data_IF_343129607639
#
_entry.id   IF_343129607639
#
_cell.length_a   1.000
_cell.length_b   1.000
_cell.length_c   1.000
_cell.angle_alpha   90.00
_cell.angle_beta   90.00
_cell.angle_gamma   90.00
#
_symmetry.space_group_name_H-M   'P 1'
#
loop_
_entity.id
_entity.type
_entity.pdbx_description
1 polymer ?
#
# COMPACT_ATOMS: atom_id res chain seq x y z
N UNK A 1 -60.01 -21.88 24.81
CA UNK A 1 -60.07 -20.39 23.30
C UNK A 1 -58.76 -20.83 22.84
N UNK A 2 -58.52 -21.24 22.14
CA UNK A 2 -57.56 -22.08 21.48
C UNK A 2 -57.04 -21.06 20.27
N UNK A 3 -55.67 -20.52 19.98
CA UNK A 3 -55.55 -19.71 19.31
C UNK A 3 -54.55 -20.73 17.70
N UNK A 4 -55.25 -20.25 16.73
CA UNK A 4 -54.55 -21.14 15.60
C UNK A 4 -53.11 -20.72 15.39
N UNK A 5 -52.52 -21.83 15.28
CA UNK A 5 -50.74 -22.02 15.27
C UNK A 5 -50.68 -21.79 13.68
N UNK A 6 -49.99 -20.73 13.32
CA UNK A 6 -50.13 -20.22 11.96
C UNK A 6 -48.37 -21.11 11.72
N UNK A 7 -48.39 -22.15 10.58
CA UNK A 7 -47.63 -22.78 10.10
C UNK A 7 -46.55 -21.83 9.09
N UNK A 8 -45.50 -22.02 9.90
CA UNK A 8 -44.06 -20.81 8.71
C UNK A 8 -44.48 -21.45 7.51
N UNK A 9 -44.53 -22.24 6.87
CA UNK A 9 -44.88 -22.37 5.47
C UNK A 9 -45.63 -21.44 4.92
N UNK A 10 -46.85 -21.36 5.25
CA UNK A 10 -47.95 -20.25 4.91
C UNK A 10 -47.15 -19.01 4.80
N UNK A 11 -46.30 -18.41 5.34
CA UNK A 11 -46.11 -17.15 5.67
C UNK A 11 -45.05 -16.86 4.09
N UNK A 12 -44.16 -17.89 3.93
CA UNK A 12 -43.87 -17.77 2.21
C UNK A 12 -44.39 -17.81 1.02
N UNK A 13 -45.53 -18.80 1.29
CA UNK A 13 -46.17 -18.83 0.49
C UNK A 13 -46.99 -17.36 0.26
N UNK A 14 -47.61 -16.99 0.82
CA UNK A 14 -48.30 -16.03 0.98
C UNK A 14 -47.51 -14.44 0.62
N UNK A 15 -46.11 -14.58 0.86
CA UNK A 15 -45.08 -13.77 0.40
C UNK A 15 -44.48 -13.70 -1.42
N UNK A 16 -44.53 -15.06 -1.37
CA UNK A 16 -44.55 -15.13 -2.94
C UNK A 16 -45.96 -14.57 -3.63
N UNK A 17 -46.79 -15.24 -3.25
CA UNK A 17 -48.28 -14.36 -3.62
C UNK A 17 -48.25 -12.79 -4.15
N UNK A 18 -47.91 -12.51 -3.08
CA UNK A 18 -48.01 -11.19 -2.57
C UNK A 18 -47.04 -10.46 -3.86
N UNK A 19 -45.43 -10.67 -3.59
CA UNK A 19 -44.67 -10.61 -4.91
C UNK A 19 -45.30 -10.63 -6.16
N UNK A 20 -45.76 -11.89 -6.73
CA UNK A 20 -46.56 -12.23 -7.89
C UNK A 20 -47.70 -11.18 -8.75
N UNK A 21 -48.37 -10.67 -6.95
CA UNK A 21 -49.27 -8.96 -7.56
C UNK A 21 -49.31 -7.89 -7.83
N UNK A 22 -47.81 -7.90 -7.33
CA UNK A 22 -47.35 -6.77 -7.63
C UNK A 22 -47.01 -6.23 -9.08
N UNK A 23 -48.00 -5.38 -9.49
CA UNK A 23 -48.05 -4.90 -11.52
C UNK A 23 -46.34 -4.40 -11.24
N UNK A 24 -45.54 -5.06 -12.32
CA UNK A 24 -44.08 -5.05 -12.63
C UNK A 24 -44.37 -3.01 -13.40
N UNK A 25 -43.66 -2.11 -12.82
CA UNK A 25 -43.74 -0.74 -13.61
C UNK A 25 -43.58 -0.69 -14.73
N UNK A 26 -44.12 -0.44 -15.78
CA UNK A 26 -44.13 -0.52 -17.28
C UNK A 26 -42.58 0.04 -17.21
N UNK A 27 -41.55 -0.83 -18.08
CA UNK A 27 -40.28 -0.36 -17.98
C UNK A 27 -40.26 0.61 -18.92
N UNK A 28 -38.58 1.82 -18.98
CA UNK A 28 -38.81 2.66 -19.39
C UNK A 28 -39.03 2.68 -21.20
N UNK A 29 -40.04 3.54 -21.94
CA UNK A 29 -40.34 3.56 -22.79
C UNK A 29 -39.31 3.17 -23.89
N UNK A 30 -40.05 2.54 -24.99
CA UNK A 30 -38.78 2.12 -26.22
C UNK A 30 -37.82 3.21 -26.64
N UNK A 31 -38.39 4.57 -26.82
CA UNK A 31 -37.62 6.14 -26.97
C UNK A 31 -36.58 6.06 -26.08
N UNK A 32 -36.54 5.51 -25.21
CA UNK A 32 -35.60 6.04 -23.68
C UNK A 32 -34.77 4.71 -24.27
N UNK A 33 -35.18 3.56 -24.50
CA UNK A 33 -34.04 2.63 -24.72
C UNK A 33 -33.20 3.16 -25.53
N UNK A 34 -34.22 3.36 -27.15
CA UNK A 34 -33.36 3.61 -28.25
C UNK A 34 -32.51 5.06 -27.90
N UNK A 35 -32.83 6.20 -27.17
CA UNK A 35 -32.11 6.87 -27.13
C UNK A 35 -30.73 6.54 -26.13
N UNK A 36 -31.16 5.99 -25.19
CA UNK A 36 -29.75 5.11 -24.32
C UNK A 36 -29.04 4.38 -25.31
N UNK A 37 -29.40 3.52 -26.20
CA UNK A 37 -28.00 2.70 -26.97
C UNK A 37 -27.85 3.78 -28.14
N UNK A 38 -28.51 4.35 -28.45
CA UNK A 38 -27.49 5.61 -29.63
C UNK A 38 -26.92 6.43 -29.16
N UNK A 39 -27.34 6.77 -27.72
CA UNK A 39 -26.17 7.27 -26.73
C UNK A 39 -24.64 6.68 -26.75
N UNK A 40 -24.77 5.41 -26.56
CA UNK A 40 -23.68 4.37 -26.31
C UNK A 40 -23.31 3.72 -27.44
N UNK A 41 -23.48 3.92 -28.71
CA UNK A 41 -23.37 3.60 -29.69
C UNK A 41 -22.57 5.11 -30.71
N UNK A 42 -23.15 6.57 -29.72
CA UNK A 42 -22.21 7.59 -30.34
C UNK A 42 -20.88 7.72 -29.93
N UNK A 43 -20.59 7.08 -28.41
CA UNK A 43 -19.93 6.93 -27.56
C UNK A 43 -18.72 6.61 -27.76
N UNK A 44 -19.14 5.02 -28.20
CA UNK A 44 -18.27 4.33 -29.19
C UNK A 44 -17.55 4.69 -30.50
N UNK A 45 -18.54 5.86 -31.02
CA UNK A 45 -17.59 6.43 -31.87
C UNK A 45 -17.08 8.03 -32.09
N UNK A 46 -17.30 8.30 -31.15
CA UNK A 46 -16.40 9.60 -30.42
C UNK A 46 -14.86 8.80 -30.25
N UNK A 47 -14.23 8.78 -31.46
CA UNK A 47 -12.58 8.51 -30.99
C UNK A 47 -11.86 9.35 -30.03
N UNK A 48 -11.83 8.56 -29.13
CA UNK A 48 -10.87 9.53 -28.14
C UNK A 48 -9.26 9.41 -28.84
N UNK A 49 -8.71 10.37 -28.93
CA UNK A 49 -7.30 10.70 -30.08
C UNK A 49 -6.72 9.72 -29.57
N UNK A 50 -6.79 8.64 -30.24
CA UNK A 50 -5.73 7.36 -30.13
C UNK A 50 -4.64 7.33 -31.27
N UNK A 51 -3.50 7.94 -30.44
CA UNK A 51 -2.19 7.39 -31.41
C UNK A 51 -1.76 6.47 -32.07
N UNK A 52 -2.36 6.14 -33.03
CA UNK A 52 -2.30 4.96 -33.90
C UNK A 52 -0.73 4.68 -34.31
N UNK A 53 -0.53 3.68 -33.29
CA UNK A 53 0.74 2.11 -33.64
C UNK A 53 0.29 2.08 -34.72
N UNK A 54 0.21 2.23 -36.07
CA UNK A 54 0.02 1.12 -37.54
C UNK A 54 0.63 -0.21 -37.45
N UNK A 55 -0.23 -1.30 -37.03
CA UNK A 55 -0.26 -2.79 -36.96
C UNK A 55 -0.20 -3.17 -38.56
N UNK A 56 1.19 -3.47 -39.19
CA UNK A 56 1.37 -4.34 -40.41
C UNK A 56 1.19 -5.63 -40.39
N UNK A 57 0.38 -6.15 -41.16
CA UNK A 57 -0.22 -7.65 -41.58
C UNK A 57 1.25 -8.35 -42.01
N UNK A 58 1.82 -8.83 -41.98
CA UNK A 58 2.30 -10.52 -43.18
C UNK A 58 1.91 -11.55 -42.43
N UNK A 59 1.04 -12.54 -43.13
CA UNK A 59 0.30 -14.53 -42.97
C UNK A 59 1.86 -15.15 -43.08
N UNK A 60 2.14 -16.38 -42.19
CA UNK A 60 1.77 -17.55 -42.88
C UNK A 60 2.57 -18.67 -42.17
N UNK A 61 1.62 -19.15 -41.80
CA UNK A 61 1.81 -20.82 -41.26
C UNK A 61 3.32 -21.62 -40.92
N UNK A 62 3.22 -22.00 -39.32
CA UNK A 62 3.59 -23.59 -39.63
C UNK A 62 3.51 -24.15 -38.15
N UNK A 63 2.70 -25.53 -38.02
CA UNK A 63 3.09 -26.61 -37.19
C UNK A 63 2.98 -26.36 -35.48
N UNK A 64 1.94 -26.69 -35.05
CA UNK A 64 1.95 -27.76 -33.91
C UNK A 64 3.42 -28.18 -33.30
N UNK A 65 2.61 -28.46 -32.12
CA UNK A 65 3.58 -29.73 -30.57
C UNK A 65 4.22 -28.63 -30.12
N UNK A 66 5.00 -28.67 -28.77
CA UNK A 66 4.36 -29.83 -27.64
C UNK A 66 4.30 -28.81 -26.34
N UNK A 67 3.40 -29.45 -25.47
CA UNK A 67 3.33 -29.12 -23.95
C UNK A 67 4.79 -29.79 -23.34
N UNK A 68 4.68 -29.30 -21.97
CA UNK A 68 5.19 -29.17 -20.67
C UNK A 68 6.39 -28.76 -20.49
N UNK A 69 6.01 -27.78 -19.47
CA UNK A 69 7.06 -27.59 -18.28
C UNK A 69 8.32 -27.96 -18.24
N UNK A 70 9.51 -26.72 -17.86
CA UNK A 70 10.70 -26.43 -16.77
C UNK A 70 10.51 -25.15 -16.60
N UNK A 71 10.29 -24.93 -15.02
CA UNK A 71 11.33 -24.63 -13.77
C UNK A 71 12.57 -24.60 -14.66
N UNK A 72 12.95 -23.73 -14.81
CA UNK A 72 14.57 -23.10 -14.74
C UNK A 72 14.45 -22.44 -15.90
N UNK A 73 14.26 -20.71 -15.54
CA UNK A 73 14.48 -19.98 -16.46
C UNK A 73 15.46 -18.63 -14.91
N UNK A 74 15.75 -19.02 -14.07
CA UNK A 74 16.81 -18.47 -12.95
C UNK A 74 17.81 -19.04 -12.42
N UNK A 75 18.79 -19.26 -13.78
CA UNK A 75 20.39 -20.09 -12.75
C UNK A 75 21.38 -20.71 -14.28
N UNK A 76 22.30 -19.66 -14.48
CA UNK A 76 23.04 -19.84 -15.39
C UNK A 76 22.80 -19.33 -16.71
N UNK A 77 23.14 -17.99 -16.82
CA UNK A 77 23.94 -16.97 -17.98
C UNK A 77 24.96 -16.12 -17.20
N UNK A 78 25.93 -16.61 -16.03
CA UNK A 78 27.13 -15.53 -15.70
C UNK A 78 28.06 -16.66 -15.63
N UNK A 79 28.31 -16.59 -17.29
CA UNK A 79 30.11 -16.95 -17.91
C UNK A 79 30.35 -16.35 -18.96
N UNK A 80 30.65 -15.32 -19.66
CA UNK A 80 31.56 -14.79 -20.11
C UNK A 80 31.39 -13.89 -21.62
N UNK A 81 30.35 -12.95 -21.73
CA UNK A 81 30.31 -11.78 -22.27
C UNK A 81 30.43 -10.74 -21.86
N UNK A 82 31.97 -10.28 -22.04
CA UNK A 82 32.06 -8.82 -21.42
C UNK A 82 30.91 -7.74 -21.96
N UNK A 83 30.04 -7.19 -20.83
CA UNK A 83 28.71 -5.82 -20.67
C UNK A 83 29.06 -5.03 -22.39
N UNK A 84 28.11 -5.42 -23.31
CA UNK A 84 28.15 -4.81 -24.29
C UNK A 84 27.88 -3.36 -23.77
N UNK A 85 28.68 -2.24 -24.07
CA UNK A 85 28.41 -1.04 -23.77
C UNK A 85 27.20 -0.74 -23.74
N UNK A 86 26.44 -0.55 -25.05
CA UNK A 86 24.87 -0.72 -25.29
C UNK A 86 24.36 -0.65 -24.19
N UNK A 87 24.36 -2.06 -23.46
CA UNK A 87 23.28 -2.10 -22.58
C UNK A 87 23.14 -1.03 -21.17
N UNK A 88 24.61 -0.95 -20.81
CA UNK A 88 24.74 0.07 -19.80
C UNK A 88 23.62 1.68 -19.81
N UNK A 89 24.27 2.05 -21.33
CA UNK A 89 23.47 3.07 -21.67
C UNK A 89 21.81 3.14 -21.74
N UNK A 90 21.48 2.22 -21.80
CA UNK A 90 19.63 2.08 -21.78
C UNK A 90 19.50 1.94 -20.68
N UNK A 91 20.29 1.61 -19.43
CA UNK A 91 19.54 2.07 -17.62
C UNK A 91 20.00 3.53 -17.60
N UNK A 92 21.01 4.11 -17.60
CA UNK A 92 21.43 5.31 -17.79
C UNK A 92 20.44 6.27 -18.16
N UNK A 93 20.34 6.18 -19.58
CA UNK A 93 18.96 6.96 -20.25
C UNK A 93 17.78 6.93 -19.30
N UNK A 94 17.62 5.79 -19.12
CA UNK A 94 16.25 5.40 -18.17
C UNK A 94 16.23 6.36 -16.93
N UNK A 95 17.04 6.19 -16.40
CA UNK A 95 17.57 6.95 -14.59
C UNK A 95 17.37 8.64 -14.75
N UNK A 96 18.20 9.04 -16.01
CA UNK A 96 17.74 10.67 -16.39
C UNK A 96 17.15 10.79 -17.00
N UNK A 97 16.08 9.49 -17.62
CA UNK A 97 14.33 9.98 -17.97
C UNK A 97 13.58 10.69 -16.54
N UNK A 98 13.57 8.92 -15.77
CA UNK A 98 13.19 9.40 -14.39
C UNK A 98 13.71 10.35 -13.62
N UNK A 99 14.95 10.82 -13.51
CA UNK A 99 15.37 11.97 -12.49
C UNK A 99 14.45 13.38 -13.47
N UNK A 100 14.50 13.40 -14.87
CA UNK A 100 14.12 15.08 -15.27
C UNK A 100 12.20 15.04 -15.37
N UNK A 101 11.78 14.07 -15.19
CA UNK A 101 10.26 13.65 -15.38
C UNK A 101 9.84 14.51 -14.01
N UNK A 102 8.89 15.45 -14.74
CA UNK A 102 7.99 16.29 -13.42
C UNK A 102 6.84 15.62 -12.95
N UNK A 103 6.38 14.79 -13.80
CA UNK A 103 5.26 13.61 -13.29
C UNK A 103 5.19 12.05 -13.56
N UNK A 104 4.24 11.24 -13.37
CA UNK A 104 4.72 9.97 -13.78
C UNK A 104 2.79 9.62 -13.89
N UNK A 105 2.79 8.84 -14.58
CA UNK A 105 1.42 7.83 -14.42
C UNK A 105 1.95 6.32 -14.54
N UNK A 106 1.56 5.32 -13.45
CA UNK A 106 1.22 3.94 -13.59
C UNK A 106 0.13 3.19 -13.02
N UNK A 107 0.06 1.92 -12.93
CA UNK A 107 -0.55 1.10 -12.63
C UNK A 107 0.39 -0.22 -11.95
N UNK A 108 -0.37 0.46 -10.38
CA UNK A 108 0.44 -0.91 -9.19
C UNK A 108 -0.31 -2.04 -9.22
N UNK A 109 0.34 -3.04 -8.55
CA UNK A 109 -1.02 -4.23 -8.64
C UNK A 109 0.12 -4.80 -7.80
N UNK A 110 0.01 -5.43 -6.66
CA UNK A 110 0.07 -6.09 -5.56
C UNK A 110 -0.33 -7.80 -5.94
N UNK A 111 0.49 -8.45 -5.41
CA UNK A 111 0.32 -9.72 -5.31
C UNK A 111 0.69 -10.51 -3.71
N UNK A 112 0.16 -11.22 -3.24
CA UNK A 112 0.29 -12.30 -2.01
C UNK A 112 1.56 -13.30 -2.07
N UNK A 113 1.87 -14.30 -1.41
CA UNK A 113 2.92 -15.13 -1.37
C UNK A 113 2.59 -16.36 -2.67
N UNK A 114 1.08 -16.61 -2.52
CA UNK A 114 0.60 -17.55 -3.54
C UNK A 114 0.12 -17.02 -4.78
N UNK A 115 1.08 -15.66 -5.59
CA UNK A 115 0.91 -14.46 -6.42
C UNK A 115 -0.88 -14.50 -6.59
N UNK A 116 -1.56 -14.34 -5.08
CA UNK A 116 -2.66 -14.62 -5.49
C UNK A 116 -3.00 -12.91 -5.67
N UNK A 117 -3.69 -12.16 -6.49
CA UNK A 117 -3.81 -10.48 -6.68
C UNK A 117 -4.54 -9.64 -5.44
N UNK A 118 -4.22 -9.43 -4.75
CA UNK A 118 -4.55 -8.82 -3.42
C UNK A 118 -5.00 -6.89 -3.71
N UNK A 119 -4.73 -6.84 -4.43
CA UNK A 119 -5.47 -5.27 -5.34
C UNK A 119 -4.48 -4.56 -6.74
N UNK A 120 -4.91 -3.98 -7.47
CA UNK A 120 -4.46 -3.06 -8.24
C UNK A 120 -5.06 -1.38 -7.85
N UNK A 121 -4.01 -0.84 -8.21
CA UNK A 121 -4.13 0.84 -8.02
C UNK A 121 -3.35 1.44 -9.46
N UNK A 122 -4.28 2.63 -9.90
CA UNK A 122 -3.79 3.78 -10.89
C UNK A 122 -2.89 4.90 -10.05
N UNK A 123 -1.49 4.96 -10.41
CA UNK A 123 -1.49 6.28 -9.34
C UNK A 123 -0.59 7.56 -10.13
N UNK A 124 -0.79 8.75 -10.08
CA UNK A 124 -0.23 9.63 -10.77
C UNK A 124 0.81 10.68 -9.92
N UNK A 125 1.35 11.47 -10.19
CA UNK A 125 2.36 11.80 -9.52
C UNK A 125 2.66 13.34 -9.86
N UNK A 126 2.67 14.35 -9.68
CA UNK A 126 3.38 16.03 -9.97
C UNK A 126 4.16 16.35 -8.82
N UNK A 127 5.08 16.96 -9.48
CA UNK A 127 5.94 17.55 -8.97
C UNK A 127 5.87 19.04 -8.30
N UNK A 128 5.73 19.48 -7.21
CA UNK A 128 6.63 18.89 -6.31
C UNK A 128 5.25 18.30 -5.08
N UNK A 129 5.71 16.95 -4.63
CA UNK A 129 5.01 16.54 -3.29
C UNK A 129 3.92 16.15 -3.55
N UNK A 130 3.04 16.40 -4.68
CA UNK A 130 1.47 16.10 -5.49
C UNK A 130 1.56 14.31 -5.66
N UNK A 131 -0.04 13.95 -5.10
CA UNK A 131 -0.22 12.18 -5.80
C UNK A 131 -1.36 11.85 -5.51
N UNK A 132 -2.30 11.13 -6.28
CA UNK A 132 -2.59 10.47 -6.08
C UNK A 132 -2.68 8.87 -6.44
N UNK A 133 -3.93 8.31 -5.81
CA UNK A 133 -4.03 7.01 -6.22
C UNK A 133 -5.65 6.53 -6.34
N UNK A 134 -5.65 5.47 -7.21
CA UNK A 134 -7.15 5.19 -7.47
C UNK A 134 -7.16 3.95 -7.16
N UNK A 135 -7.66 3.24 -6.09
CA UNK A 135 -7.65 1.77 -5.91
C UNK A 135 -9.20 1.17 -7.03
N UNK A 136 -9.03 0.34 -7.73
CA UNK A 136 -9.77 -0.63 -8.50
C UNK A 136 -11.06 -1.11 -7.13
N UNK A 137 -12.55 -0.36 -7.59
CA UNK A 137 -13.66 -0.50 -7.19
C UNK A 137 -13.72 0.10 -5.72
N UNK A 138 -13.13 0.90 -5.07
CA UNK A 138 -13.55 1.79 -4.07
C UNK A 138 -11.99 2.93 -4.09
N UNK A 139 -11.52 3.40 -3.18
CA UNK A 139 -11.08 4.31 -2.22
C UNK A 139 -10.39 5.11 -3.50
N UNK A 140 -10.12 6.32 -3.20
CA UNK A 140 -9.28 7.39 -3.76
C UNK A 140 -8.27 8.00 -2.62
N UNK A 141 -6.40 8.07 -3.04
CA UNK A 141 -5.68 9.04 -1.88
C UNK A 141 -5.58 10.09 -2.48
N UNK A 142 -5.48 10.97 -1.81
CA UNK A 142 -4.93 12.10 -2.32
C UNK A 142 -3.65 12.76 -1.42
N UNK A 143 -2.44 13.05 -1.52
CA UNK A 143 -1.69 13.49 -0.90
C UNK A 143 -0.79 15.02 -1.40
N UNK A 144 -0.77 15.70 -0.62
CA UNK A 144 0.35 16.80 -0.75
C UNK A 144 1.05 16.93 -0.12
N UNK A 145 1.95 16.56 0.25
CA UNK A 145 3.44 16.35 1.43
C UNK A 145 3.86 17.67 1.87
N UNK A 146 4.05 18.93 1.00
CA UNK A 146 4.31 20.43 0.80
C UNK A 146 3.46 20.84 2.30
N UNK A 147 1.55 20.75 1.80
CA UNK A 147 0.89 20.96 2.63
C UNK A 147 0.72 20.34 4.10
N UNK A 148 1.20 19.41 3.86
CA UNK A 148 0.88 17.49 4.94
C UNK A 148 -0.33 17.28 4.91
N UNK A 149 -0.79 17.61 3.85
CA UNK A 149 -2.32 16.88 3.94
C UNK A 149 -2.90 15.70 2.88
N UNK A 150 -3.44 15.19 3.60
CA UNK A 150 -3.78 13.70 2.73
C UNK A 150 -5.73 13.45 3.26
N UNK A 151 -5.83 13.51 1.47
CA UNK A 151 -7.16 13.39 1.40
C UNK A 151 -7.75 11.79 1.26
N UNK A 152 -8.54 11.55 1.65
CA UNK A 152 -9.10 9.70 1.30
C UNK A 152 -10.76 10.13 1.47
N UNK A 153 -10.62 9.77 0.15
CA UNK A 153 -12.43 9.57 -0.48
C UNK A 153 -12.61 8.07 -0.89
N UNK A 154 -14.20 7.97 -0.01
CA UNK A 154 -14.82 6.71 -0.52
C UNK A 154 -15.56 7.03 -1.30
N UNK A 155 -16.07 6.94 -2.75
CA UNK A 155 -17.11 7.54 -3.19
C UNK A 155 -18.11 6.63 -3.50
N UNK A 156 -18.62 5.58 -2.96
CA UNK A 156 -19.59 4.99 -2.86
C UNK A 156 -20.64 5.30 -1.67
N UNK A 157 -19.73 5.83 -0.60
CA UNK A 157 -20.86 6.43 0.67
C UNK A 157 -20.27 7.86 0.45
N UNK A 158 -19.96 8.43 -0.54
CA UNK A 158 -19.25 10.02 -0.35
C UNK A 158 -18.84 10.36 0.79
N UNK A 159 -17.98 9.92 1.34
CA UNK A 159 -17.32 10.26 2.74
C UNK A 159 -16.11 10.51 2.26
N UNK A 160 -15.34 11.28 2.83
CA UNK A 160 -14.23 12.09 3.02
C UNK A 160 -13.22 12.13 4.59
N UNK A 161 -12.34 11.56 4.33
CA UNK A 161 -11.34 12.10 5.79
C UNK A 161 -10.31 12.72 4.90
N UNK A 162 -9.45 13.64 6.01
CA UNK A 162 -8.81 14.16 5.88
C UNK A 162 -8.07 14.27 7.01
N UNK A 163 -7.10 13.98 6.92
CA UNK A 163 -5.81 13.73 7.42
C UNK A 163 -4.12 14.86 7.38
N UNK A 164 -4.41 15.72 8.33
CA UNK A 164 -3.35 16.78 8.56
C UNK A 164 -2.04 16.58 9.16
N UNK A 165 -1.09 16.50 8.87
CA UNK A 165 0.14 16.82 9.59
C UNK A 165 1.15 17.86 9.10
N UNK A 166 2.08 17.97 9.99
CA UNK A 166 2.93 18.81 9.74
C UNK A 166 3.77 18.56 8.20
N UNK A 167 3.97 19.88 7.78
CA UNK A 167 4.26 19.87 6.41
C UNK A 167 5.64 19.54 6.53
N UNK A 168 6.49 18.64 5.59
CA UNK A 168 7.55 18.34 5.21
C UNK A 168 8.36 19.00 4.13
N UNK A 169 9.98 19.62 4.08
CA UNK A 169 10.55 19.69 3.51
C UNK A 169 10.59 19.29 2.18
N UNK A 170 11.27 17.76 2.69
CA UNK A 170 10.99 16.74 1.32
C UNK A 170 10.22 15.45 1.83
N UNK A 171 9.90 15.23 0.79
CA UNK A 171 9.42 13.86 0.60
C UNK A 171 9.71 12.90 1.72
N UNK A 172 8.75 12.53 2.69
CA UNK A 172 9.24 10.99 2.73
C UNK A 172 9.38 9.51 1.40
N UNK A 173 10.41 8.78 2.21
CA UNK A 173 10.53 7.74 1.32
C UNK A 173 9.57 6.35 1.18
N UNK A 174 8.77 6.12 2.41
CA UNK A 174 7.79 5.49 2.54
C UNK A 174 6.52 5.87 2.24
N UNK A 175 6.41 6.89 0.91
CA UNK A 175 5.20 7.07 0.86
C UNK A 175 5.00 6.82 -0.13
N UNK A 176 3.86 7.10 -0.81
CA UNK A 176 3.30 6.96 -2.51
C UNK A 176 4.44 7.66 -3.42
N UNK A 177 4.36 9.17 -2.85
CA UNK A 177 5.50 10.05 -3.31
C UNK A 177 6.97 8.99 -3.38
N UNK A 178 7.45 8.92 -2.04
CA UNK A 178 8.55 8.09 -1.73
C UNK A 178 9.22 6.95 -2.65
N UNK A 179 7.70 6.37 -3.09
CA UNK A 179 8.52 5.77 -4.19
C UNK A 179 8.88 6.35 -5.62
N UNK A 180 8.19 7.53 -6.01
CA UNK A 180 8.64 8.03 -6.80
C UNK A 180 10.30 8.61 -6.78
N UNK A 181 10.39 9.69 -5.71
CA UNK A 181 11.67 10.25 -4.81
C UNK A 181 12.59 9.06 -5.26
N UNK A 182 12.25 7.65 -5.14
CA UNK A 182 13.89 6.79 -4.77
C UNK A 182 14.09 6.74 -6.51
N UNK A 183 12.72 6.40 -7.45
CA UNK A 183 13.31 6.44 -8.90
C UNK A 183 14.50 7.78 -8.97
N UNK A 184 14.27 9.17 -8.73
CA UNK A 184 14.71 9.97 -8.97
C UNK A 184 16.36 9.69 -8.59
N UNK A 185 16.07 9.47 -7.11
CA UNK A 185 17.28 9.21 -6.68
C UNK A 185 18.29 7.91 -6.92
N UNK A 186 18.17 7.69 -8.60
CA UNK A 186 18.66 5.90 -9.03
C UNK A 186 19.84 6.74 -9.40
N UNK A 187 21.02 6.38 -9.54
CA UNK A 187 21.98 6.60 -10.42
C UNK A 187 22.41 5.36 -11.23
N UNK A 188 22.82 5.75 -12.99
CA UNK A 188 23.21 4.92 -13.56
C UNK A 188 23.95 3.34 -13.63
N UNK A 189 24.95 3.68 -12.27
CA UNK A 189 26.00 2.96 -11.89
C UNK A 189 25.21 1.91 -10.73
N UNK A 190 24.09 2.14 -10.21
CA UNK A 190 23.30 1.10 -9.24
C UNK A 190 22.42 -0.14 -9.93
N UNK A 191 22.65 -0.01 -11.76
CA UNK A 191 21.93 -0.99 -12.47
C UNK A 191 23.11 -2.31 -12.78
N UNK A 192 22.90 -3.72 -12.80
CA UNK A 192 23.14 -4.45 -13.05
C UNK A 192 22.42 -4.95 -13.97
N UNK A 193 22.71 -5.87 -14.98
CA UNK A 193 21.79 -6.41 -16.24
C UNK A 193 21.22 -7.62 -15.45
N UNK A 194 20.13 -7.86 -15.68
CA UNK A 194 19.25 -8.79 -15.07
C UNK A 194 18.72 -9.41 -16.00
N UNK A 195 19.43 -9.54 -17.76
CA UNK A 195 18.53 -10.53 -18.88
C UNK A 195 17.52 -9.49 -19.73
N UNK A 196 16.87 -10.55 -20.21
CA UNK A 196 15.88 -9.85 -20.99
C UNK A 196 14.73 -10.48 -20.76
N UNK A 197 13.54 -10.01 -21.32
CA UNK A 197 11.90 -10.08 -20.98
C UNK A 197 11.49 -9.76 -21.93
N UNK A 198 10.02 -11.01 -22.50
CA UNK A 198 9.04 -10.43 -23.31
C UNK A 198 8.24 -9.83 -22.77
N UNK A 199 7.54 -8.54 -22.76
CA UNK A 199 6.70 -7.86 -22.21
C UNK A 199 5.82 -7.38 -23.39
N UNK A 200 4.47 -7.24 -23.43
CA UNK A 200 3.79 -7.05 -24.43
C UNK A 200 4.44 -6.91 -25.85
N UNK A 201 4.57 -8.26 -26.40
CA UNK A 201 5.98 -7.96 -27.55
C UNK A 201 7.07 -7.47 -27.59
N UNK A 202 7.56 -6.50 -26.62
CA UNK A 202 8.63 -5.67 -27.03
C UNK A 202 9.83 -6.87 -26.11
N UNK A 203 10.97 -6.87 -26.97
CA UNK A 203 11.97 -7.43 -26.00
C UNK A 203 12.39 -6.60 -24.95
N UNK A 204 12.22 -6.46 -23.86
CA UNK A 204 12.65 -5.43 -22.69
C UNK A 204 14.01 -6.18 -22.18
N UNK A 205 15.21 -5.04 -21.80
CA UNK A 205 15.97 -5.29 -20.75
C UNK A 205 16.05 -5.12 -19.30
N UNK A 206 16.30 -6.38 -18.61
CA UNK A 206 16.28 -5.72 -17.59
C UNK A 206 17.51 -5.61 -16.68
N UNK A 207 17.65 -5.10 -15.60
CA UNK A 207 18.29 -4.16 -14.59
C UNK A 207 17.68 -4.05 -13.09
N UNK A 208 18.30 -5.11 -12.34
CA UNK A 208 18.15 -5.05 -10.73
C UNK A 208 19.09 -4.06 -10.36
N UNK A 209 18.33 -3.61 -9.51
CA UNK A 209 18.67 -2.45 -8.54
C UNK A 209 18.52 -3.34 -7.04
N UNK A 210 19.50 -2.54 -6.24
CA UNK A 210 19.45 -3.20 -4.70
C UNK A 210 20.00 -2.19 -3.85
N UNK A 211 18.52 -1.50 -3.26
CA UNK A 211 18.74 -0.17 -2.48
C UNK A 211 17.86 -0.59 -1.27
N UNK A 212 18.45 0.20 -0.08
CA UNK A 212 17.88 0.26 1.11
C UNK A 212 16.96 -0.84 1.42
N UNK A 213 17.63 -2.00 1.33
CA UNK A 213 16.65 -3.96 1.87
C UNK A 213 16.08 -4.09 0.53
N UNK A 214 15.04 -3.47 0.03
CA UNK A 214 14.49 -3.47 -1.58
C UNK A 214 15.51 -4.00 -2.60
N UNK A 215 14.62 -5.39 -3.43
CA UNK A 215 15.35 -5.67 -4.77
C UNK A 215 14.56 -4.70 -5.38
N UNK A 216 14.77 -4.40 -6.58
CA UNK A 216 13.59 -3.91 -7.76
C UNK A 216 14.84 -4.42 -9.06
N UNK A 217 13.63 -4.87 -10.12
CA UNK A 217 14.11 -5.00 -11.41
C UNK A 217 13.26 -4.24 -12.32
N UNK A 218 14.18 -3.62 -13.34
CA UNK A 218 13.49 -2.78 -13.82
C UNK A 218 13.87 -3.58 -15.24
N UNK A 219 12.30 -3.47 -16.36
CA UNK A 219 12.12 -3.98 -17.33
C UNK A 219 12.31 -2.95 -18.27
N UNK A 220 13.06 -2.52 -19.45
CA UNK A 220 13.27 -1.76 -19.88
C UNK A 220 12.97 -1.17 -21.38
N UNK A 221 12.03 -0.61 -21.94
CA UNK A 221 12.39 -0.83 -23.44
C UNK A 221 13.47 -0.29 -24.05
N UNK A 222 14.41 -0.99 -25.11
CA UNK A 222 15.50 -0.49 -25.88
C UNK A 222 15.54 0.95 -26.56
N UNK A 223 14.46 1.33 -27.69
CA UNK A 223 14.44 2.17 -28.12
C UNK A 223 13.68 3.09 -27.23
N UNK A 224 12.78 3.10 -26.56
CA UNK A 224 12.05 4.18 -26.25
C UNK A 224 12.96 4.77 -24.65
N UNK A 225 13.96 3.55 -24.17
CA UNK A 225 14.53 3.88 -23.22
C UNK A 225 13.65 4.69 -22.02
N UNK A 226 12.25 3.73 -21.73
CA UNK A 226 10.85 4.05 -20.52
C UNK A 226 11.38 2.62 -20.07
N UNK A 227 10.87 2.37 -18.77
CA UNK A 227 10.56 1.33 -17.40
C UNK A 227 9.22 0.92 -18.84
N UNK A 228 8.78 -0.53 -19.14
CA UNK A 228 7.64 -1.17 -19.59
C UNK A 228 7.30 -1.94 -17.81
N UNK A 229 7.96 -2.70 -17.14
CA UNK A 229 7.30 -3.26 -16.19
C UNK A 229 8.58 -2.70 -14.97
N UNK A 230 8.29 -2.58 -13.37
CA UNK A 230 9.43 -2.88 -12.16
C UNK A 230 8.45 -3.82 -11.52
N UNK A 231 9.83 -4.29 -10.82
CA UNK A 231 9.06 -5.86 -10.12
C UNK A 231 10.00 -5.50 -8.89
N UNK A 232 8.99 -5.31 -7.85
CA UNK A 232 10.16 -5.14 -6.19
C UNK A 232 9.46 -6.50 -5.69
N UNK A 233 9.88 -6.94 -4.55
CA UNK A 233 9.79 -7.92 -3.78
C UNK A 233 9.97 -7.08 -2.07
N UNK A 234 8.63 -7.52 -1.25
CA UNK A 234 9.13 -7.04 -0.02
C UNK A 234 8.61 -7.76 1.08
N UNK A 235 8.69 -7.59 2.41
CA UNK A 235 8.64 -8.90 3.23
C UNK A 235 7.22 -7.47 4.24
N UNK A 236 6.57 -8.49 4.34
CA UNK A 236 5.48 -7.79 5.19
C UNK A 236 5.02 -9.03 6.11
N UNK A 237 5.52 -8.99 7.38
CA UNK A 237 5.05 -10.18 8.52
C UNK A 237 5.81 -11.34 8.37
N UNK A 238 6.76 -11.37 7.73
CA UNK A 238 7.35 -12.85 7.27
C UNK A 238 7.09 -13.60 6.09
N UNK A 239 5.83 -12.67 5.78
CA UNK A 239 4.98 -13.20 4.22
C UNK A 239 5.83 -12.22 2.67
N UNK A 240 6.28 -12.89 1.97
CA UNK A 240 6.39 -12.07 0.78
C UNK A 240 5.46 -11.41 0.05
N UNK A 241 5.47 -10.15 -0.37
CA UNK A 241 4.20 -9.43 -1.24
C UNK A 241 5.20 -9.20 -2.01
N UNK A 242 4.51 -9.30 -3.44
CA UNK A 242 5.26 -8.92 -4.67
C UNK A 242 4.70 -7.61 -5.31
N UNK A 243 4.82 -6.42 -5.65
CA UNK A 243 4.95 -5.90 -6.34
C UNK A 243 5.20 -5.26 -7.58
N UNK A 244 4.24 -4.88 -8.60
CA UNK A 244 4.43 -4.74 -9.84
C UNK A 244 3.72 -3.59 -10.12
N UNK A 245 5.00 -2.72 -11.36
CA UNK A 245 4.51 -1.04 -11.87
C UNK A 245 4.33 -1.53 -13.39
N UNK A 246 3.09 -1.04 -14.19
CA UNK A 246 3.34 -1.37 -15.42
C UNK A 246 2.71 0.40 -15.58
N UNK A 247 2.12 0.54 -17.33
CA UNK A 247 1.55 1.18 -17.64
C UNK A 247 2.27 2.75 -17.86
N UNK A 248 3.84 2.52 -17.88
CA UNK A 248 4.15 3.48 -17.21
C UNK A 248 3.77 5.14 -17.94
N UNK A 249 3.84 5.94 -17.88
CA UNK A 249 3.74 7.56 -18.65
C UNK A 249 4.24 8.46 -18.39
N UNK A 250 5.48 9.26 -18.89
CA UNK A 250 6.00 10.37 -18.14
C UNK A 250 5.38 11.92 -18.09
N UNK A 251 5.15 12.41 -17.30
CA UNK A 251 4.97 13.65 -17.88
C UNK A 251 3.31 13.87 -18.53
N UNK A 252 2.59 12.56 -17.36
CA UNK A 252 1.14 12.81 -18.34
C UNK A 252 0.25 14.25 -18.31
N UNK A 253 -0.47 14.50 -18.88
CA UNK A 253 -1.58 15.47 -19.24
C UNK A 253 -2.29 15.37 -17.95
N UNK A 254 -2.42 15.86 -17.27
CA UNK A 254 -3.19 15.69 -15.57
C UNK A 254 -3.97 16.63 -15.31
N UNK A 255 -5.37 16.97 -15.31
CA UNK A 255 -5.87 17.95 -14.73
C UNK A 255 -5.01 18.01 -12.96
N UNK A 256 -5.21 19.55 -12.64
CA UNK A 256 -4.77 19.74 -11.60
C UNK A 256 -5.72 19.62 -10.71
N UNK A 257 -7.09 19.74 -10.92
CA UNK A 257 -8.07 19.53 -10.05
C UNK A 257 -8.27 18.08 -9.51
N UNK A 258 -7.54 16.99 -10.30
CA UNK A 258 -7.61 15.47 -9.86
C UNK A 258 -7.01 15.69 -8.02
N UNK A 259 -5.68 16.94 -8.23
CA UNK A 259 -4.66 16.40 -6.93
C UNK A 259 -5.51 17.86 -6.17
N UNK A 260 -6.58 17.99 -5.56
CA UNK A 260 -7.31 18.49 -4.78
C UNK A 260 -6.86 17.88 -3.17
N UNK A 261 -7.00 18.81 -2.18
CA UNK A 261 -7.08 17.89 -1.13
C UNK A 261 -8.18 18.28 -0.80
N UNK A 262 -9.31 19.04 -1.45
CA UNK A 262 -10.56 19.48 -0.58
C UNK A 262 -11.86 18.60 -1.79
N UNK A 263 -12.49 17.81 -0.41
CA UNK A 263 -13.56 17.04 -0.56
C UNK A 263 -14.24 17.62 -1.89
N UNK A 264 -14.82 16.68 -2.84
CA UNK A 264 -15.66 17.07 -3.74
C UNK A 264 -17.01 17.42 -3.71
N UNK A 265 -17.35 18.35 -3.85
CA UNK A 265 -19.06 18.77 -3.00
C UNK A 265 -20.41 17.23 -3.16
N UNK A 266 -20.57 17.63 -1.81
CA UNK A 266 -22.03 16.12 -1.23
C UNK A 266 -20.83 15.40 -0.76
N UNK A 267 -19.80 14.85 -0.75
CA UNK A 267 -18.84 14.87 0.42
C UNK A 267 -19.32 15.29 2.04
N UNK A 268 -19.19 13.97 2.86
CA UNK A 268 -19.13 14.27 4.46
C UNK A 268 -17.71 14.05 5.11
N UNK A 269 -17.65 15.13 5.35
CA UNK A 269 -16.00 15.39 5.40
C UNK A 269 -15.46 15.11 6.88
N UNK A 270 -14.74 14.55 7.28
CA UNK A 270 -14.29 13.96 8.73
C UNK A 270 -12.36 14.43 8.44
N UNK A 271 -12.21 15.03 9.90
CA UNK A 271 -10.54 15.44 10.23
C UNK A 271 -10.04 14.48 11.16
N UNK A 272 -8.75 14.21 10.93
CA UNK A 272 -7.79 14.11 11.96
C UNK A 272 -6.33 14.63 11.54
N UNK A 273 -5.62 14.54 12.75
CA UNK A 273 -4.29 15.03 12.79
C UNK A 273 -3.71 13.44 12.65
N UNK A 274 -2.22 13.83 12.21
CA UNK A 274 -1.44 12.75 12.11
C UNK A 274 -0.28 13.09 12.70
N UNK A 275 0.36 12.53 13.63
CA UNK A 275 2.36 12.80 13.52
C UNK A 275 2.78 11.57 13.09
N UNK A 276 2.31 10.81 12.23
CA UNK A 276 3.03 9.67 11.42
C UNK A 276 3.57 10.20 10.39
N UNK A 277 2.66 10.59 9.58
CA UNK A 277 3.10 11.32 7.83
C UNK A 277 4.03 12.98 8.25
N UNK A 278 4.20 13.60 9.37
CA UNK A 278 4.43 15.22 9.88
C UNK A 278 5.35 14.57 10.59
N UNK A 279 5.89 13.52 11.30
CA UNK A 279 6.60 14.04 12.86
C UNK A 279 8.40 13.98 12.14
N UNK A 280 8.86 14.74 13.08
CA UNK A 280 10.93 14.77 12.96
C UNK A 280 11.05 13.37 13.47
N UNK A 281 11.83 12.67 12.24
CA UNK A 281 12.15 11.20 12.31
C UNK A 281 12.46 10.65 13.71
N UNK A 282 13.42 11.63 14.39
CA UNK A 282 14.23 10.92 15.34
C UNK A 282 13.59 10.95 16.70
N UNK A 283 12.28 12.07 17.10
CA UNK A 283 11.15 12.09 17.79
C UNK A 283 10.31 10.63 17.13
N UNK A 284 9.74 10.77 15.90
CA UNK A 284 9.22 9.49 15.57
C UNK A 284 9.66 8.06 15.99
N UNK A 285 11.43 8.12 16.03
CA UNK A 285 11.80 6.80 16.02
C UNK A 285 12.32 6.57 18.09
N UNK A 286 11.88 7.46 18.31
CA UNK A 286 11.77 6.91 20.08
C UNK A 286 11.11 6.09 20.21
N UNK A 287 12.23 5.00 20.58
CA UNK A 287 11.45 3.87 21.19
C UNK A 287 10.81 3.98 22.49
N UNK A 288 11.31 4.76 23.49
CA UNK A 288 10.30 4.68 24.33
C UNK A 288 9.24 5.29 24.42
N UNK A 289 8.94 6.57 23.65
CA UNK A 289 7.68 7.06 23.57
C UNK A 289 7.02 6.17 22.59
N UNK A 290 7.45 5.58 21.66
CA UNK A 290 6.44 4.44 20.40
C UNK A 290 6.01 3.24 21.54
N UNK A 291 6.76 3.03 22.38
CA UNK A 291 6.40 1.38 23.44
C UNK A 291 5.90 2.25 24.19
N UNK A 292 5.14 2.89 25.15
CA UNK A 292 4.45 3.87 26.23
C UNK A 292 3.29 4.08 25.25
N UNK A 293 3.36 4.45 23.53
CA UNK A 293 2.18 5.01 23.48
C UNK A 293 1.26 3.92 23.40
N UNK A 294 2.01 2.63 22.70
CA UNK A 294 1.74 1.16 22.18
C UNK A 294 1.17 0.35 23.53
N UNK A 295 1.82 0.76 24.46
CA UNK A 295 1.69 -0.29 25.91
C UNK A 295 0.06 0.53 26.24
N UNK A 296 0.23 1.80 26.57
CA UNK A 296 -1.21 2.69 26.83
C UNK A 296 -2.39 2.52 26.13
N UNK A 297 -2.19 2.24 24.71
CA UNK A 297 -3.35 1.96 23.89
C UNK A 297 -4.29 0.73 23.84
N UNK A 298 -2.87 -0.34 24.51
CA UNK A 298 -3.39 -1.93 24.64
C UNK A 298 -4.19 -1.50 25.96
N UNK A 299 -3.58 -1.14 27.10
CA UNK A 299 -3.97 -1.31 28.60
C UNK A 299 -5.34 -0.50 28.53
N UNK A 300 -5.64 0.46 27.59
CA UNK A 300 -6.69 1.78 27.92
C UNK A 300 -8.07 0.22 27.16
N UNK A 301 -7.44 -0.32 26.81
CA UNK A 301 -8.84 -1.63 25.83
C UNK A 301 -8.88 -2.50 26.05
N UNK A 302 -7.90 -2.93 27.21
CA UNK A 302 -7.87 -4.37 27.73
C UNK A 302 -8.36 -3.96 29.19
N UNK A 303 -8.43 -3.20 30.01
CA UNK A 303 -9.36 -2.79 31.21
C UNK A 303 -7.60 -3.08 31.79
N UNK A 304 -6.12 -2.51 31.48
CA UNK A 304 -5.19 -2.31 32.48
C UNK A 304 -4.17 -3.37 32.39
N UNK A 305 -4.35 -4.75 31.68
CA UNK A 305 -3.63 -5.76 31.34
C UNK A 305 -2.76 -5.22 29.78
N UNK A 306 -1.17 -6.02 30.23
CA UNK A 306 -0.13 -6.05 29.06
C UNK A 306 -0.61 -6.66 27.94
N UNK A 307 -0.34 -6.39 26.53
CA UNK A 307 -0.40 -7.44 25.91
C UNK A 307 0.33 -8.68 25.79
N UNK A 308 0.38 -9.98 25.87
CA UNK A 308 1.65 -10.53 26.03
C UNK A 308 2.43 -10.98 25.04
N UNK A 309 2.54 -10.64 24.06
CA UNK A 309 3.53 -9.72 23.11
C UNK A 309 3.40 -8.64 22.41
N UNK A 310 4.53 -7.99 21.99
CA UNK A 310 4.48 -7.23 21.19
C UNK A 310 4.71 -6.99 19.41
N UNK A 311 5.49 -8.10 18.86
CA UNK A 311 5.09 -8.86 17.45
C UNK A 311 4.20 -9.15 17.06
N UNK A 312 2.93 -9.70 17.86
CA UNK A 312 1.77 -10.28 17.65
C UNK A 312 0.81 -9.05 17.45
N UNK A 313 1.19 -8.24 16.37
CA UNK A 313 -0.14 -6.90 16.09
C UNK A 313 -1.51 -7.54 16.27
N UNK A 314 -1.78 -8.91 15.80
CA UNK A 314 -3.33 -9.61 15.98
C UNK A 314 -4.12 -9.37 16.64
N UNK A 315 -3.62 -9.38 17.94
CA UNK A 315 -4.01 -8.98 19.37
C UNK A 315 -4.84 -7.49 19.05
N UNK A 316 -4.30 -6.43 18.27
CA UNK A 316 -5.09 -5.12 18.18
C UNK A 316 -6.60 -5.28 17.56
N UNK A 317 -6.65 -6.48 16.28
CA UNK A 317 -7.59 -6.52 15.99
C UNK A 317 -9.05 -6.72 17.09
N UNK A 318 -9.06 -7.76 17.74
CA UNK A 318 -9.79 -7.60 18.95
C UNK A 318 -10.50 -6.89 19.19
N UNK A 319 -9.65 -5.36 19.54
CA UNK A 319 -10.74 -4.05 19.21
C UNK A 319 -11.10 -3.29 18.32
N UNK A 320 -11.21 -4.01 17.28
CA UNK A 320 -11.78 -3.47 16.11
C UNK A 320 -13.00 -4.19 15.64
N UNK A 321 -14.52 -3.45 15.08
CA UNK A 321 -15.27 -4.21 14.66
C UNK A 321 -14.73 -5.33 13.86
N UNK A 322 -15.58 -6.17 13.87
CA UNK A 322 -14.72 -7.32 12.85
C UNK A 322 -15.60 -6.98 11.10
N UNK A 323 -16.90 -6.36 11.37
CA UNK A 323 -17.39 -6.03 10.28
C UNK A 323 -17.18 -4.70 9.27
N UNK A 324 -15.79 -4.85 9.25
CA UNK A 324 -15.53 -3.68 8.16
C UNK A 324 -15.68 -3.82 6.56
N UNK A 325 -16.45 -3.19 6.01
CA UNK A 325 -17.27 -3.23 4.65
C UNK A 325 -15.83 -3.17 4.10
N UNK A 326 -15.96 -3.58 2.87
CA UNK A 326 -14.30 -3.67 1.72
C UNK A 326 -14.06 -2.23 1.27
N UNK A 327 -15.11 -1.25 1.51
CA UNK A 327 -14.78 0.25 1.14
C UNK A 327 -14.69 1.17 2.18
N UNK A 328 -15.29 1.19 3.21
CA UNK A 328 -15.48 2.47 4.22
C UNK A 328 -14.17 2.88 4.56
N UNK A 329 -13.84 4.01 4.30
CA UNK A 329 -12.79 4.94 4.82
C UNK A 329 -12.55 4.29 6.40
N UNK A 330 -11.19 4.29 6.77
CA UNK A 330 -10.52 3.99 7.93
C UNK A 330 -11.66 5.15 9.30
N UNK A 331 -11.91 4.11 10.62
CA UNK A 331 -12.25 5.27 11.59
C UNK A 331 -10.94 5.71 11.99
N UNK A 332 -10.70 6.96 12.11
CA UNK A 332 -10.23 8.07 12.70
C UNK A 332 -9.32 7.69 13.76
N UNK A 333 -9.75 6.46 14.99
CA UNK A 333 -9.01 5.88 16.23
C UNK A 333 -8.37 4.50 15.73
N UNK A 334 -8.95 3.90 14.65
CA UNK A 334 -8.67 2.63 13.91
C UNK A 334 -6.87 3.81 13.64
N UNK A 335 -7.22 4.62 12.67
CA UNK A 335 -5.91 4.60 12.48
C UNK A 335 -4.75 5.04 13.10
N UNK A 336 -5.48 6.05 13.95
CA UNK A 336 -3.98 6.06 15.48
C UNK A 336 -4.08 5.27 16.38
N UNK A 337 -4.85 3.78 16.08
CA UNK A 337 -4.06 2.55 16.25
C UNK A 337 -2.87 2.00 15.41
N UNK A 338 -3.37 1.79 14.21
CA UNK A 338 -2.48 1.44 12.69
C UNK A 338 -0.98 2.06 13.44
N UNK A 339 -1.12 3.53 13.05
CA UNK A 339 -0.15 4.75 13.20
C UNK A 339 0.92 4.29 14.27
N UNK A 340 0.04 3.96 15.74
CA UNK A 340 0.98 3.69 17.10
C UNK A 340 2.00 2.68 16.74
N UNK A 341 1.40 1.15 16.24
CA UNK A 341 1.75 0.16 16.05
C UNK A 341 3.08 -0.34 15.12
N UNK A 342 2.91 0.98 14.07
CA UNK A 342 3.89 1.23 12.35
C UNK A 342 4.76 1.89 13.36
N UNK A 343 4.69 2.92 14.23
CA UNK A 343 5.94 3.60 14.93
C UNK A 343 6.74 2.99 15.62
N UNK A 344 6.22 1.84 16.50
CA UNK A 344 6.57 1.18 17.57
C UNK A 344 7.63 0.20 16.54
N UNK A 345 6.86 -0.88 15.66
CA UNK A 345 7.69 -1.64 14.37
C UNK A 345 9.14 -0.97 13.78
N UNK A 346 8.90 0.64 13.61
CA UNK A 346 9.95 1.10 13.57
C UNK A 346 11.06 1.61 14.17
N UNK A 347 10.90 2.07 15.38
CA UNK A 347 11.48 2.20 16.37
C UNK A 347 12.18 0.86 16.89
N UNK A 348 11.82 -0.20 16.83
CA UNK A 348 12.68 -1.43 17.34
C UNK A 348 13.57 -2.23 15.74
N UNK A 349 12.70 -1.58 14.86
CA UNK A 349 14.17 -2.31 13.69
C UNK A 349 15.52 -1.66 14.06
N UNK A 350 15.80 -0.40 14.65
CA UNK A 350 17.18 0.32 14.80
C UNK A 350 18.06 -0.55 15.74
N UNK A 351 17.37 -1.20 16.50
CA UNK A 351 17.65 -2.08 17.69
C UNK A 351 18.54 -3.42 17.27
N UNK A 352 19.93 -2.85 17.14
CA UNK A 352 20.82 -4.43 16.95
C UNK A 352 20.64 -5.65 18.06
N UNK A 353 20.70 -5.29 19.16
CA UNK A 353 20.32 -6.67 19.92
C UNK A 353 18.89 -6.79 20.50
N UNK A 354 17.58 -5.88 19.62
CA UNK A 354 16.66 -6.03 19.97
C UNK A 354 15.97 -5.46 21.26
N UNK A 355 14.98 -5.74 22.22
CA UNK A 355 14.20 -5.74 22.84
C UNK A 355 13.80 -6.85 23.91
N UNK A 356 14.10 -6.92 25.20
CA UNK A 356 13.25 -7.65 26.20
C UNK A 356 11.83 -7.34 26.20
N UNK A 357 10.67 -7.81 26.83
CA UNK A 357 9.55 -8.28 27.15
C UNK A 357 9.50 -9.43 27.78
N UNK A 358 8.67 -8.39 29.14
CA UNK A 358 7.93 -9.40 30.27
C UNK A 358 7.35 -9.33 30.62
N UNK A 359 5.82 -9.14 30.55
CA UNK A 359 4.48 -8.47 30.88
C UNK A 359 3.85 -9.61 31.93
N UNK A 360 3.99 -10.46 32.16
CA UNK A 360 3.61 -11.46 33.25
C UNK A 360 3.08 -11.36 34.28
N UNK A 361 1.73 -11.37 34.29
CA UNK A 361 1.02 -10.83 36.17
C UNK A 361 1.13 -9.35 36.08
N UNK A 362 1.68 -8.72 35.14
CA UNK A 362 1.82 -6.93 35.21
C UNK A 362 0.64 -6.46 34.74
N UNK A 363 0.44 -5.13 35.97
CA UNK A 363 -0.91 -4.47 35.74
C UNK A 363 -0.34 -3.25 35.62
N UNK A 364 -1.40 -2.36 34.59
CA UNK A 364 -0.67 -1.49 34.47
C UNK A 364 -1.07 -0.14 36.15
N UNK A 365 0.37 0.25 36.31
CA UNK A 365 -0.23 1.02 37.94
C UNK A 365 1.64 0.71 38.70
N UNK A 366 2.20 -0.94 38.11
CA UNK A 366 2.63 -1.65 39.06
C UNK A 366 4.21 -0.98 38.60
N UNK A 367 4.27 -0.23 39.35
CA UNK A 367 5.64 0.83 39.12
C UNK A 367 7.05 0.27 39.62
N UNK A 368 7.24 -0.36 40.41
CA UNK A 368 8.07 -1.93 40.34
C UNK A 368 8.22 -2.88 39.63
N UNK A 369 8.25 -2.73 38.99
CA UNK A 369 8.21 -4.19 37.94
C UNK A 369 8.40 -3.80 36.48
N UNK A 370 9.81 -4.23 35.86
CA UNK A 370 10.30 -3.59 34.83
C UNK A 370 9.30 -4.72 33.47
N UNK A 371 8.34 -4.30 32.47
CA UNK A 371 7.80 -4.85 31.56
C UNK A 371 8.43 -5.21 30.11
N UNK A 372 9.16 -3.76 29.89
CA UNK A 372 10.17 -3.68 28.76
C UNK A 372 11.68 -3.09 28.88
N UNK A 373 12.44 -3.76 27.99
CA UNK A 373 14.00 -2.98 27.85
C UNK A 373 14.55 -3.08 27.02
N UNK A 374 15.82 -2.38 26.69
CA UNK A 374 16.35 -2.59 24.96
C UNK A 374 17.53 -1.75 25.70
N UNK A 375 18.60 -1.86 24.73
CA UNK A 375 19.87 -1.31 24.99
C UNK A 375 20.47 0.02 24.11
N UNK A 376 20.44 1.18 24.25
CA UNK A 376 20.04 2.49 23.26
C UNK A 376 21.26 2.15 22.86
N UNK A 377 22.18 2.69 21.67
CA UNK A 377 23.07 2.63 20.72
C UNK A 377 23.89 3.67 21.44
N UNK A 378 25.25 2.74 22.00
CA UNK A 378 26.50 3.19 22.53
C UNK A 378 25.90 3.30 24.11
N UNK A 379 25.08 3.26 25.11
CA UNK A 379 24.79 3.15 25.98
C UNK A 379 25.56 2.60 26.66
N UNK A 380 26.04 2.64 27.80
CA UNK A 380 26.57 1.47 28.94
C UNK A 380 25.07 1.13 29.93
N UNK A 381 24.16 1.13 29.94
CA UNK A 381 22.98 1.33 30.74
C UNK A 381 21.56 1.05 29.92
N UNK A 382 20.95 0.39 30.24
CA UNK A 382 19.61 -0.20 29.37
C UNK A 382 18.45 0.85 29.73
N UNK A 383 18.14 1.05 28.85
CA UNK A 383 16.56 1.83 29.05
C UNK A 383 15.07 0.79 29.94
N UNK A 384 14.61 1.19 30.67
CA UNK A 384 13.36 -0.02 31.18
C UNK A 384 12.52 0.64 31.07
N UNK A 385 11.30 -0.04 30.45
CA UNK A 385 9.80 0.49 31.14
C UNK A 385 9.35 0.01 31.88
N UNK A 386 8.71 0.37 32.98
CA UNK A 386 8.19 0.12 33.91
C UNK A 386 6.42 -0.56 33.91
N UNK A 387 5.72 -1.18 34.87
CA UNK A 387 4.23 -1.40 34.56
C UNK A 387 3.45 -0.11 34.86
N UNK A 388 4.05 1.07 35.26
CA UNK A 388 3.42 2.39 35.46
C UNK A 388 3.40 3.23 34.08
N UNK A 389 4.23 3.01 33.35
CA UNK A 389 4.70 3.22 31.89
C UNK A 389 5.81 3.97 32.27
N UNK A 390 6.64 4.66 32.93
CA UNK A 390 7.70 5.37 33.57
C UNK A 390 9.09 4.68 32.83
N UNK A 391 10.28 5.67 32.14
CA UNK A 391 11.18 4.71 31.78
C UNK A 391 12.46 5.03 32.83
N UNK A 392 13.27 4.45 33.10
CA UNK A 392 14.06 4.73 33.58
C UNK A 392 15.42 3.84 33.20
N UNK A 393 16.92 4.53 33.61
CA UNK A 393 17.71 3.72 33.42
C UNK A 393 18.48 2.51 34.15
N UNK A 394 18.88 1.34 33.58
CA UNK A 394 18.79 -0.03 34.77
C UNK A 394 20.29 -0.34 34.04
N UNK A 395 20.56 -1.56 35.05
CA UNK A 395 22.09 -1.98 34.81
C UNK A 395 21.18 -3.46 34.67
N UNK A 396 22.71 -4.23 33.80
CA UNK A 396 22.22 -5.49 33.34
C UNK A 396 21.60 -6.41 34.38
N UNK A 397 22.24 -6.48 35.42
CA UNK A 397 21.80 -7.34 36.63
C UNK A 397 20.35 -6.83 37.26
N UNK A 398 19.23 -5.96 36.78
CA UNK A 398 18.58 -5.46 37.46
C UNK A 398 16.86 -6.11 36.07
N UNK A 399 17.69 -6.38 35.06
CA UNK A 399 16.89 -6.94 33.77
C UNK A 399 16.03 -8.06 34.34
N UNK A 400 15.26 -8.08 33.93
CA UNK A 400 13.96 -10.05 34.07
C UNK A 400 14.68 -10.91 33.10
N UNK A 401 14.73 -11.98 33.88
CA UNK A 401 15.23 -12.97 32.24
C UNK A 401 14.08 -12.51 31.01
N UNK A 402 14.63 -12.92 30.05
CA UNK A 402 14.03 -12.44 28.65
C UNK A 402 13.06 -13.46 28.48
N UNK A 403 11.63 -13.46 27.95
CA UNK A 403 11.11 -14.24 27.18
C UNK A 403 11.56 -14.60 26.50
N UNK A 404 12.32 -15.79 25.44
CA UNK A 404 12.42 -15.79 24.05
C UNK A 404 11.05 -15.50 23.21
N UNK A 405 11.69 -14.87 22.16
CA UNK A 405 10.36 -14.43 21.29
C UNK A 405 9.43 -15.51 20.91
#
# INVERSE_FOLDING_TARGET
MSTPSSNPDDLLSRAVDAMRQVPVPEGPSEEVVSRTLAALMAADRVEAPIFHFRRRRLMIAMMKIAAVVVVAAGGLSYLGAPPSGGTMVAFAATVQTLREAQGYSFRMTLSGPDQKKLGTMKTYFKAPGVSRSEQEGGQVVISNTSQGKTLMLDPSSKSALLIESKPHEKPKENSGVGLVESFRKLEASDGVPAGEKEIGGVKARGFRVKKLHDEMVFWIDPNTKLPLLVETTSQVQGKEIRTTLSEFVINPDVDEALFSTEPPPGYTLRRTESDVFGGDPEKFLDIEEAAVRLLRLYTEKSGGTFPTKLDDFNMFNQFFPKDIKKSALPDPERLRTVQTILRFMMATRELKEGFGYKPDGVKLGDADTIILWYKPKGANLHRAIYGDLHGADVTANKLPEPQKP
#
